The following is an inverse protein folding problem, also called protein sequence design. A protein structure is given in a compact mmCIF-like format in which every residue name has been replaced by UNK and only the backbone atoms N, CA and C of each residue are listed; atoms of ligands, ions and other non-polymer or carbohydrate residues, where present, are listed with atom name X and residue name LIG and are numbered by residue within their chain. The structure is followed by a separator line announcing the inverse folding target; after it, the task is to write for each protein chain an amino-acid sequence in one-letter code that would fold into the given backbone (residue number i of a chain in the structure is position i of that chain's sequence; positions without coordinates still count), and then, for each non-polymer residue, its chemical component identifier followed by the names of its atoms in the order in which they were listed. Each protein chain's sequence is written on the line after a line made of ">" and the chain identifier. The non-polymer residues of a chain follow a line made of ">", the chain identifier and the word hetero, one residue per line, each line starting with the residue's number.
data_IF_666629024986
#
_entry.id   IF_666629024986
#
_cell.length_a   1.000
_cell.length_b   1.000
_cell.length_c   1.000
_cell.angle_alpha   90.00
_cell.angle_beta   90.00
_cell.angle_gamma   90.00
#
_symmetry.space_group_name_H-M   'P 1'
#
loop_
_entity.id
_entity.type
_entity.pdbx_description
1 polymer ?
#
# COMPACT_ATOMS: atom_id res chain seq x y z
N UNK A 1 17.40 -11.52 28.33
CA UNK A 1 16.73 -9.75 27.75
C UNK A 1 17.67 -9.62 26.87
N UNK A 2 19.05 -9.70 26.66
CA UNK A 2 19.42 -9.80 25.48
C UNK A 2 19.39 -10.53 24.14
N UNK A 3 18.59 -11.99 24.40
CA UNK A 3 17.79 -12.76 23.18
C UNK A 3 16.93 -12.24 22.28
N UNK A 4 16.02 -11.32 22.93
CA UNK A 4 14.82 -10.21 22.18
C UNK A 4 15.60 -9.29 21.61
N UNK A 5 16.57 -8.85 21.90
CA UNK A 5 17.36 -7.82 21.10
C UNK A 5 17.80 -8.24 20.15
N UNK A 6 18.92 -9.83 20.04
CA UNK A 6 18.71 -10.11 19.25
C UNK A 6 18.10 -10.63 17.87
N UNK A 7 16.81 -10.95 18.16
CA UNK A 7 15.39 -11.34 17.31
C UNK A 7 15.27 -10.13 16.71
N UNK A 8 14.91 -8.50 17.32
CA UNK A 8 14.74 -7.58 16.11
C UNK A 8 15.71 -6.92 15.80
N UNK A 9 17.01 -7.71 15.52
CA UNK A 9 17.49 -7.11 14.11
C UNK A 9 17.84 -8.64 13.49
N UNK A 10 17.19 -9.52 13.44
CA UNK A 10 17.16 -9.78 12.27
C UNK A 10 16.60 -10.13 10.90
N UNK A 11 15.60 -9.45 10.97
CA UNK A 11 15.39 -8.35 9.73
C UNK A 11 15.82 -7.61 9.13
N UNK A 12 16.93 -8.02 8.21
CA UNK A 12 17.53 -6.41 7.09
C UNK A 12 16.14 -6.69 6.33
N UNK A 13 16.03 -4.99 5.88
CA UNK A 13 15.29 -5.29 4.62
C UNK A 13 16.11 -5.49 3.49
N UNK A 14 14.60 -6.01 2.36
CA UNK A 14 15.51 -7.01 1.07
C UNK A 14 16.51 -5.63 0.62
N UNK A 15 17.93 -5.75 0.17
CA UNK A 15 19.05 -4.90 -0.84
C UNK A 15 18.15 -4.36 -1.77
N UNK A 16 17.71 -5.49 -2.51
CA UNK A 16 16.84 -5.41 -3.97
C UNK A 16 15.35 -5.32 -3.39
N UNK A 17 14.67 -4.11 -3.94
CA UNK A 17 13.20 -4.19 -3.66
C UNK A 17 12.83 -4.00 -4.94
N UNK A 18 12.31 -5.11 -5.28
CA UNK A 18 11.80 -5.12 -6.82
C UNK A 18 10.55 -3.90 -7.44
N UNK A 19 10.83 -3.34 -8.20
CA UNK A 19 9.48 -1.96 -8.92
C UNK A 19 8.62 -3.10 -9.47
N UNK A 20 8.75 -4.43 -10.01
CA UNK A 20 7.09 -4.97 -9.56
C UNK A 20 6.47 -5.46 -8.93
N UNK A 21 6.92 -5.05 -7.27
CA UNK A 21 6.34 -5.08 -6.12
C UNK A 21 5.56 -3.87 -6.11
N UNK A 22 6.39 -2.57 -6.36
CA UNK A 22 5.37 -1.28 -6.03
C UNK A 22 4.19 -1.18 -7.35
N UNK A 23 4.42 -1.53 -8.44
CA UNK A 23 3.66 -1.94 -9.89
C UNK A 23 2.44 -2.11 -9.41
N UNK A 24 2.69 -3.43 -8.94
CA UNK A 24 1.79 -4.27 -8.14
C UNK A 24 0.77 -3.94 -7.44
N UNK A 25 1.44 -3.35 -6.15
CA UNK A 25 0.77 -2.11 -5.02
C UNK A 25 0.12 -1.40 -5.30
N UNK A 26 0.46 -0.39 -6.29
CA UNK A 26 0.07 0.58 -6.92
C UNK A 26 -0.83 0.34 -7.42
N UNK A 27 -0.97 -0.88 -8.69
CA UNK A 27 -2.21 -1.20 -9.14
C UNK A 27 -3.47 -1.48 -8.71
N UNK A 28 -3.25 -2.53 -7.70
CA UNK A 28 -4.12 -2.80 -6.47
C UNK A 28 -4.91 -1.93 -5.48
N UNK A 29 -4.23 -0.81 -5.06
CA UNK A 29 -4.18 0.08 -4.76
C UNK A 29 -5.34 1.09 -5.54
N UNK A 30 -4.98 1.38 -6.77
CA UNK A 30 -5.56 1.86 -7.96
C UNK A 30 -6.92 2.12 -8.28
N UNK A 31 -6.97 0.53 -8.51
CA UNK A 31 -8.40 -0.51 -8.97
C UNK A 31 -8.68 -0.15 -7.25
N UNK A 32 -8.55 -0.50 -6.24
CA UNK A 32 -9.44 -0.12 -5.26
C UNK A 32 -10.11 1.40 -5.38
N UNK A 33 -9.55 2.48 -5.37
CA UNK A 33 -10.01 3.84 -5.06
C UNK A 33 -10.80 4.19 -6.35
N UNK A 34 -10.43 3.74 -7.88
CA UNK A 34 -10.71 3.92 -9.06
C UNK A 34 -12.52 2.80 -8.78
N UNK A 35 -12.45 1.43 -8.23
CA UNK A 35 -13.56 0.80 -7.84
C UNK A 35 -15.00 1.57 -7.39
N UNK A 36 -14.94 2.42 -6.04
CA UNK A 36 -15.48 2.82 -5.68
C UNK A 36 -16.40 4.46 -6.09
N UNK A 37 -15.71 4.91 -7.40
CA UNK A 37 -16.36 5.55 -7.79
C UNK A 37 -17.13 5.14 -9.17
N UNK A 38 -16.80 3.79 -9.55
CA UNK A 38 -17.56 3.09 -10.98
C UNK A 38 -18.55 2.59 -10.83
N UNK A 39 -19.13 2.97 -11.98
CA UNK A 39 -20.71 2.48 -11.95
C UNK A 39 -21.44 0.63 -11.75
N UNK A 40 -22.03 0.96 -11.32
CA UNK A 40 -22.29 -1.10 -11.43
C UNK A 40 -22.78 -1.14 -12.67
N UNK A 41 -22.56 -2.45 -13.04
CA UNK A 41 -22.18 -3.70 -12.30
C UNK A 41 -20.39 -3.90 -11.79
N UNK A 42 -19.26 -2.61 -12.64
CA UNK A 42 -18.43 -3.12 -12.64
C UNK A 42 -17.51 -2.71 -11.14
N UNK A 43 -18.52 -1.43 -10.67
CA UNK A 43 -17.58 -1.79 -8.97
C UNK A 43 -17.24 -3.18 -8.60
N UNK A 44 -18.83 -4.08 -8.22
CA UNK A 44 -18.76 -5.18 -8.02
C UNK A 44 -17.59 -6.26 -8.96
N UNK A 45 -17.35 -5.91 -9.64
CA UNK A 45 -16.28 -6.94 -10.47
C UNK A 45 -14.73 -6.17 -9.80
N UNK A 46 -14.28 -5.30 -10.09
CA UNK A 46 -13.49 -4.64 -9.47
C UNK A 46 -12.94 -4.55 -8.08
N UNK A 47 -14.13 -4.62 -7.16
CA UNK A 47 -13.59 -5.40 -6.15
C UNK A 47 -13.11 -6.32 -5.37
N UNK A 48 -13.57 -8.03 -5.80
CA UNK A 48 -12.61 -8.72 -5.31
C UNK A 48 -11.59 -8.84 -6.42
N UNK A 49 -11.11 -8.62 -7.44
CA UNK A 49 -10.03 -8.46 -8.28
C UNK A 49 -9.33 -7.53 -7.60
N UNK A 50 -9.23 -6.35 -7.14
CA UNK A 50 -8.17 -5.88 -5.74
C UNK A 50 -8.30 -6.69 -4.77
N UNK A 51 -8.69 -7.41 -3.94
CA UNK A 51 -8.74 -7.36 -2.96
C UNK A 51 -8.05 -9.54 -3.41
N UNK A 52 -8.64 -9.82 -4.05
CA UNK A 52 -7.40 -10.62 -5.05
C UNK A 52 -6.18 -10.50 -4.76
N UNK A 53 -5.98 -9.43 -5.50
CA UNK A 53 -5.08 -8.59 -6.01
C UNK A 53 -3.64 -8.63 -4.50
N UNK A 54 -4.64 -8.01 -3.77
CA UNK A 54 -4.13 -7.71 -2.46
C UNK A 54 -3.50 -9.31 -1.63
N UNK A 55 -4.56 -10.24 -1.61
CA UNK A 55 -3.95 -11.00 -1.22
C UNK A 55 -2.98 -12.04 -1.69
N UNK A 56 -3.07 -12.02 -3.13
CA UNK A 56 -2.15 -12.37 -3.88
C UNK A 56 -0.78 -11.82 -3.90
N UNK A 57 -0.59 -10.74 -3.79
CA UNK A 57 0.57 -9.88 -3.29
C UNK A 57 1.17 -10.33 -1.97
N UNK A 58 0.16 -10.60 -0.62
CA UNK A 58 0.59 -10.44 0.19
C UNK A 58 1.68 -11.89 0.69
N UNK A 59 0.73 -13.28 -0.42
CA UNK A 59 1.43 -14.99 0.01
C UNK A 59 2.23 -14.30 -1.09
N UNK A 60 2.70 -13.96 -2.08
CA UNK A 60 3.96 -13.43 -3.09
C UNK A 60 4.77 -13.09 -2.24
N UNK A 61 4.75 -12.10 -1.46
CA UNK A 61 5.65 -11.53 -0.09
C UNK A 61 5.71 -12.53 1.00
N UNK A 62 5.04 -13.36 1.23
CA UNK A 62 5.54 -14.66 2.16
C UNK A 62 6.45 -15.80 1.68
N UNK A 63 6.05 -16.08 0.02
CA UNK A 63 6.72 -17.14 -0.34
C UNK A 63 7.97 -16.48 -1.52
N UNK A 64 8.45 -14.96 -0.88
CA UNK A 64 9.58 -14.58 -1.47
C UNK A 64 10.86 -14.39 -0.04
N UNK A 65 10.18 -13.74 0.71
CA UNK A 65 10.53 -12.74 1.80
C UNK A 65 10.64 -14.40 3.34
N UNK A 66 9.86 -14.79 3.30
CA UNK A 66 9.80 -16.20 4.37
C UNK A 66 9.06 -14.80 5.36
N UNK A 67 8.98 -13.54 5.68
CA UNK A 67 8.06 -13.39 6.94
C UNK A 67 7.53 -11.99 6.57
N UNK A 68 6.45 -11.21 7.04
CA UNK A 68 5.52 -11.06 6.84
C UNK A 68 5.87 -9.47 8.10
N UNK A 69 5.75 -8.20 7.90
CA UNK A 69 6.06 -6.88 8.69
C UNK A 69 4.74 -7.07 9.86
N UNK A 70 4.42 -7.41 10.63
CA UNK A 70 3.31 -7.24 11.82
C UNK A 70 4.03 -5.56 12.13
N UNK A 71 2.67 -5.19 12.17
CA UNK A 71 2.46 -3.40 12.26
C UNK A 71 2.93 -2.91 13.47
N UNK A 72 4.15 -3.22 14.40
CA UNK A 72 4.63 -3.21 16.03
C UNK A 72 5.81 -2.46 15.49
N UNK A 73 7.01 -2.86 14.09
CA UNK A 73 8.36 -2.24 14.17
C UNK A 73 8.07 -2.02 12.38
N UNK A 74 8.17 -0.97 12.03
CA UNK A 74 8.98 0.17 12.57
C UNK A 74 8.07 1.80 12.68
N UNK A 75 8.76 2.05 14.31
CA UNK A 75 8.19 2.88 14.96
C UNK A 75 7.60 4.70 14.10
N UNK A 76 8.79 4.54 12.93
CA UNK A 76 8.25 6.00 12.23
C UNK A 76 7.70 5.79 11.19
N UNK A 77 8.05 4.53 10.48
CA UNK A 77 7.54 4.12 9.10
C UNK A 77 5.81 3.88 9.54
N UNK A 78 5.23 3.52 10.74
CA UNK A 78 4.23 3.27 10.39
C UNK A 78 3.25 4.58 10.31
N UNK A 79 4.06 5.87 10.62
CA UNK A 79 3.57 7.11 10.45
C UNK A 79 3.12 7.46 8.62
N UNK A 80 4.50 6.81 7.96
CA UNK A 80 4.15 7.02 6.45
C UNK A 80 3.16 6.46 6.33
N UNK A 81 2.40 4.73 6.52
CA UNK A 81 1.43 3.82 6.53
C UNK A 81 0.31 4.59 6.54
N UNK A 82 -0.32 5.19 8.16
CA UNK A 82 -1.01 6.31 8.29
C UNK A 82 -1.08 7.21 7.29
N UNK A 83 -0.01 8.28 6.88
CA UNK A 83 -0.55 8.78 6.31
C UNK A 83 -0.94 8.46 4.60
N UNK A 84 -0.23 7.56 4.34
CA UNK A 84 -0.64 7.21 3.04
C UNK A 84 -2.17 5.86 2.75
N UNK A 85 -2.21 6.08 4.22
CA UNK A 85 -3.93 5.42 4.66
C UNK A 85 -5.14 6.48 4.64
N UNK A 86 -4.77 7.56 5.06
CA UNK A 86 -5.70 8.88 5.01
C UNK A 86 -5.57 9.20 3.79
N UNK A 87 -4.74 9.22 3.13
CA UNK A 87 -4.47 9.70 1.60
C UNK A 87 -5.57 8.95 0.82
N UNK A 88 -5.30 7.43 0.79
CA UNK A 88 -6.08 6.31 0.27
C UNK A 88 -7.61 6.74 0.43
N UNK A 89 -7.94 6.72 1.37
CA UNK A 89 -9.17 7.52 2.25
C UNK A 89 -9.63 8.60 1.51
N UNK A 90 -9.21 9.71 1.59
CA UNK A 90 -9.23 10.65 1.01
C UNK A 90 -9.82 10.78 -0.60
N UNK A 91 -9.25 9.63 -1.29
CA UNK A 91 -8.97 9.23 -2.86
C UNK A 91 -10.29 8.86 -2.99
N UNK A 92 -10.85 7.84 -2.17
CA UNK A 92 -12.00 6.96 -2.17
C UNK A 92 -13.00 7.99 -1.95
N UNK A 93 -12.90 8.67 -1.03
CA UNK A 93 -14.23 9.77 -0.74
C UNK A 93 -14.22 10.47 -2.02
N UNK A 94 -13.19 11.41 -2.71
CA UNK A 94 -13.34 11.93 -4.33
C UNK A 94 -13.93 11.09 -5.35
N UNK A 95 -13.33 9.97 -5.14
CA UNK A 95 -13.94 8.87 -6.38
C UNK A 95 -15.50 8.40 -5.90
N UNK A 96 -16.14 8.54 -4.82
CA UNK A 96 -17.20 8.67 -4.34
C UNK A 96 -18.20 9.64 -4.83
N UNK A 97 -17.75 10.76 -4.14
CA UNK A 97 -17.84 12.02 -4.29
C UNK A 97 -18.44 12.26 -6.21
N UNK A 98 -17.53 11.67 -7.10
CA UNK A 98 -17.21 11.76 -8.55
C UNK A 98 -19.00 10.50 -9.02
N UNK A 99 -18.92 9.79 -8.22
CA UNK A 99 -20.16 8.86 -8.73
C UNK A 99 -21.49 9.65 -9.02
N UNK A 100 -21.23 10.65 -7.40
CA UNK A 100 -22.90 11.11 -7.20
C UNK A 100 -23.38 12.49 -7.38
N UNK A 101 -22.10 13.36 -7.59
CA UNK A 101 -22.28 14.84 -8.02
C UNK A 101 -21.21 15.15 -9.01
N UNK A 102 -20.16 14.55 -9.32
CA UNK A 102 -19.04 15.13 -9.75
C UNK A 102 -19.35 14.51 -11.36
N UNK A 103 -17.77 14.77 -11.83
CA UNK A 103 -18.05 14.40 -13.42
C UNK A 103 -17.43 12.69 -13.34
N UNK A 104 -18.14 11.90 -14.66
CA UNK A 104 -18.49 10.38 -14.81
C UNK A 104 -16.71 9.82 -14.47
N UNK A 105 -16.33 10.96 -14.89
CA UNK A 105 -14.26 10.17 -15.23
C UNK A 105 -13.19 10.30 -13.67
N UNK A 106 -14.25 11.21 -13.00
CA UNK A 106 -13.33 11.20 -11.65
C UNK A 106 -12.93 10.61 -10.74
N UNK A 107 -13.24 9.10 -10.82
CA UNK A 107 -13.00 7.84 -10.39
C UNK A 107 -11.65 7.73 -10.67
N UNK A 108 -11.12 7.54 -12.45
CA UNK A 108 -10.33 7.42 -12.94
C UNK A 108 -9.08 7.88 -12.47
N UNK A 109 -9.40 9.53 -12.71
CA UNK A 109 -8.57 10.45 -11.90
C UNK A 109 -7.75 10.09 -10.38
N UNK A 110 -8.84 9.88 -9.49
CA UNK A 110 -8.53 9.41 -8.20
C UNK A 110 -7.92 7.74 -8.53
N UNK A 111 -7.94 6.82 -9.24
CA UNK A 111 -7.54 5.87 -9.34
C UNK A 111 -6.45 5.52 -9.73
N UNK A 112 -5.64 6.67 -10.23
CA UNK A 112 -4.11 7.08 -10.64
C UNK A 112 -3.55 7.54 -9.95
N UNK A 113 -4.26 8.85 -9.76
CA UNK A 113 -3.42 9.56 -8.15
C UNK A 113 -3.24 8.23 -7.03
N UNK A 114 -4.37 7.29 -6.80
CA UNK A 114 -4.20 5.85 -5.62
C UNK A 114 -2.96 5.58 -5.97
N UNK A 115 -2.83 5.09 -7.37
CA UNK A 115 -1.67 4.21 -8.02
C UNK A 115 -0.33 5.06 -7.69
N UNK A 116 -0.08 6.29 -8.14
CA UNK A 116 0.93 6.85 -8.00
C UNK A 116 1.27 7.29 -6.20
N UNK A 117 0.30 7.62 -5.74
CA UNK A 117 0.42 7.55 -4.15
C UNK A 117 0.96 6.51 -3.45
N UNK A 118 0.57 5.39 -3.51
CA UNK A 118 0.94 3.63 -3.53
C UNK A 118 2.55 3.48 -3.25
N UNK A 119 2.63 3.91 -5.43
CA UNK A 119 4.11 3.61 -4.90
C UNK A 119 4.97 4.56 -4.37
N UNK A 120 4.50 5.93 -4.35
CA UNK A 120 5.31 6.66 -3.63
C UNK A 120 5.54 6.59 -2.32
N UNK A 121 4.66 6.09 -1.68
CA UNK A 121 4.17 5.21 -0.30
C UNK A 121 5.25 4.32 -0.03
N UNK A 122 5.04 3.28 -0.63
CA UNK A 122 6.16 2.44 -0.64
C UNK A 122 7.22 2.54 -0.70
N UNK A 123 7.59 3.33 -1.34
CA UNK A 123 9.24 3.70 -1.66
C UNK A 123 9.85 4.45 -0.65
N UNK A 124 8.98 5.64 -0.09
CA UNK A 124 9.22 6.85 1.38
C UNK A 124 9.31 5.46 2.50
N UNK A 125 8.28 4.62 2.54
CA UNK A 125 8.25 3.22 3.77
C UNK A 125 9.39 2.72 3.52
N UNK A 126 9.70 2.70 2.91
CA UNK A 126 11.27 1.66 2.96
C UNK A 126 12.58 2.50 3.53
N UNK A 127 12.59 4.29 2.62
CA UNK A 127 13.21 4.99 3.00
C UNK A 127 13.53 5.01 4.09
N UNK A 128 12.19 4.95 4.62
CA UNK A 128 11.95 5.52 6.21
C UNK A 128 12.80 4.16 7.43
N UNK A 129 12.29 3.47 6.87
CA UNK A 129 12.56 2.32 7.78
C UNK A 129 14.01 1.48 7.44
N UNK A 130 14.81 1.75 6.04
CA UNK A 130 16.12 1.65 6.33
C UNK A 130 16.99 2.64 7.14
N UNK A 131 16.57 4.01 7.02
CA UNK A 131 16.59 4.94 7.92
C UNK A 131 16.57 4.78 9.19
N UNK A 132 15.51 4.30 9.51
CA UNK A 132 15.72 3.85 10.89
C UNK A 132 16.17 2.44 11.78
N UNK A 133 16.81 2.13 11.05
CA UNK A 133 17.72 0.88 10.83
C UNK A 133 19.01 1.38 11.27
N UNK A 134 19.40 2.63 9.84
CA UNK A 134 21.00 3.09 10.21
C UNK A 134 21.03 3.30 10.97
N UNK A 135 19.78 4.29 12.12
CA UNK A 135 19.59 5.15 13.04
C UNK A 135 19.90 4.16 14.39
N UNK A 136 19.53 2.92 14.18
CA UNK A 136 19.29 1.68 15.53
C UNK A 136 18.20 1.92 16.13
N UNK A 137 17.14 2.43 16.07
CA UNK A 137 16.14 2.71 16.76
C UNK A 137 14.98 1.87 16.85
#
# INVERSE_FOLDING_TARGET
>A
MASIHAARNGVAPPTEYPLSYDLFYGLVCGLLVAGQGMPQPWSFIVLPFALGGLAGMVMWWRKKFGWWVSGYSPKRARWVAIGLAAVMIGLMGLSIYGRHVGPSWLFVVAGVLGFVAAIAGSRLWLHVWRRELAEGV
#
